data_IF_647081776651
#
_entry.id   IF_647081776651
#
_cell.length_a   1.000
_cell.length_b   1.000
_cell.length_c   1.000
_cell.angle_alpha   90.00
_cell.angle_beta   90.00
_cell.angle_gamma   90.00
#
_symmetry.space_group_name_H-M   'P 1'
#
loop_
_entity.id
_entity.type
_entity.pdbx_description
1 polymer ?
#
# COMPACT_ATOMS: atom_id res chain seq x y z
N UNK A 1 5.76 -2.50 -10.55
CA UNK A 1 4.39 -1.36 -10.59
C UNK A 1 5.80 -0.24 -10.82
N UNK A 2 5.52 1.38 -10.96
CA UNK A 2 6.03 2.60 -10.90
C UNK A 2 5.42 3.35 -9.67
N UNK A 3 5.98 3.45 -9.07
CA UNK A 3 4.71 3.96 -7.42
C UNK A 3 5.25 3.80 -6.19
N UNK A 4 4.46 3.98 -4.73
CA UNK A 4 5.24 3.32 -3.34
C UNK A 4 6.19 4.38 -2.99
N UNK A 5 7.00 3.84 -2.10
CA UNK A 5 7.68 4.54 -1.23
C UNK A 5 8.85 4.86 -1.74
N UNK A 6 9.15 4.05 -3.01
CA UNK A 6 10.86 4.59 -3.81
C UNK A 6 10.45 5.79 -4.61
N UNK A 7 9.44 6.33 -4.75
CA UNK A 7 8.68 7.08 -5.69
C UNK A 7 9.07 8.39 -5.42
N UNK A 8 9.06 8.87 -3.80
CA UNK A 8 9.82 10.04 -3.18
C UNK A 8 11.52 9.54 -3.14
N UNK A 9 11.67 8.71 -3.58
CA UNK A 9 13.41 8.82 -3.62
C UNK A 9 13.96 9.22 -4.99
N UNK A 10 12.63 9.09 -5.87
CA UNK A 10 13.29 9.68 -7.24
C UNK A 10 12.74 11.06 -7.63
N UNK A 11 11.91 11.93 -6.92
CA UNK A 11 11.65 12.86 -6.94
C UNK A 11 12.15 13.67 -5.60
N UNK A 12 13.38 13.32 -4.73
CA UNK A 12 13.65 13.84 -4.15
C UNK A 12 15.15 13.99 -4.27
N UNK A 13 15.44 13.05 -5.82
CA UNK A 13 16.66 13.56 -6.54
C UNK A 13 16.74 14.05 -7.82
N UNK A 14 15.68 14.84 -7.58
CA UNK A 14 15.07 15.72 -8.72
C UNK A 14 14.98 14.87 -10.17
N UNK A 15 14.52 13.81 -10.27
CA UNK A 15 14.03 13.22 -11.15
C UNK A 15 12.62 13.92 -11.31
N UNK A 16 12.24 14.55 -12.38
CA UNK A 16 11.38 14.66 -13.55
C UNK A 16 10.36 13.60 -13.47
N UNK A 17 9.41 12.93 -12.99
CA UNK A 17 8.61 12.24 -13.03
C UNK A 17 7.20 12.17 -13.80
N UNK A 18 7.33 12.87 -14.73
CA UNK A 18 6.42 12.85 -15.82
C UNK A 18 5.59 11.63 -16.74
N UNK A 19 4.01 12.02 -16.79
CA UNK A 19 3.95 10.57 -17.34
C UNK A 19 4.00 10.03 -18.50
N UNK A 20 4.54 10.97 -19.64
CA UNK A 20 5.37 10.47 -20.73
C UNK A 20 6.89 9.97 -20.36
N UNK A 21 7.22 10.15 -19.47
CA UNK A 21 8.63 9.45 -19.14
C UNK A 21 8.06 7.98 -18.38
N UNK A 22 7.11 8.06 -17.75
CA UNK A 22 6.67 6.67 -17.06
C UNK A 22 5.93 5.99 -18.45
N UNK A 23 5.64 6.33 -19.09
CA UNK A 23 5.36 5.71 -20.48
C UNK A 23 5.98 5.15 -21.21
N UNK A 24 7.06 6.10 -21.36
CA UNK A 24 8.30 5.46 -22.06
C UNK A 24 8.93 4.52 -21.71
N UNK A 25 9.11 4.34 -20.09
CA UNK A 25 10.03 3.37 -18.98
C UNK A 25 9.58 2.12 -19.42
N UNK A 26 7.94 2.06 -19.07
CA UNK A 26 7.12 0.82 -19.36
C UNK A 26 6.90 0.52 -20.86
N UNK A 27 7.06 1.32 -21.82
CA UNK A 27 7.24 0.45 -23.24
C UNK A 27 8.42 -0.12 -23.81
N UNK A 28 9.51 0.67 -23.31
CA UNK A 28 11.03 0.24 -23.48
C UNK A 28 11.40 -0.97 -22.40
N UNK A 29 10.45 -1.51 -21.30
CA UNK A 29 10.64 -2.79 -20.57
C UNK A 29 10.55 -3.92 -21.27
N UNK A 30 8.92 -3.31 -22.03
CA UNK A 30 8.10 -4.43 -22.61
C UNK A 30 8.74 -4.44 -24.04
N UNK A 31 9.38 -3.47 -24.50
CA UNK A 31 10.18 -4.26 -25.83
C UNK A 31 11.56 -5.00 -25.53
N UNK A 32 11.84 -4.72 -24.56
CA UNK A 32 13.32 -5.59 -23.71
C UNK A 32 12.89 -6.97 -23.28
N UNK A 33 12.06 -6.90 -22.54
CA UNK A 33 11.73 -8.15 -21.86
C UNK A 33 10.57 -9.15 -22.74
N UNK A 34 9.79 -8.20 -23.51
CA UNK A 34 8.99 -9.72 -24.15
C UNK A 34 8.81 -9.26 -25.69
N UNK A 35 9.49 -8.49 -26.40
CA UNK A 35 9.83 -8.25 -27.80
C UNK A 35 8.87 -7.25 -28.30
N UNK A 36 8.42 -6.61 -27.50
CA UNK A 36 6.52 -5.89 -27.92
C UNK A 36 7.44 -4.56 -28.98
N UNK A 37 8.32 -4.46 -29.71
CA UNK A 37 8.66 -3.20 -30.31
C UNK A 37 7.39 -2.16 -31.28
N UNK A 38 6.35 -2.94 -31.32
CA UNK A 38 5.68 -1.89 -31.63
C UNK A 38 5.15 -0.68 -30.66
N UNK A 39 4.31 0.04 -31.01
CA UNK A 39 4.10 0.89 -30.09
C UNK A 39 2.64 0.51 -29.94
N UNK A 40 2.21 0.60 -28.85
CA UNK A 40 0.95 0.56 -28.03
C UNK A 40 -0.18 1.51 -28.50
N UNK A 41 -1.20 0.43 -29.39
CA UNK A 41 -2.60 1.28 -29.27
C UNK A 41 -3.32 2.16 -28.44
N UNK A 42 -3.15 1.73 -27.39
CA UNK A 42 -3.89 2.43 -26.07
C UNK A 42 -3.20 2.29 -24.73
N UNK A 43 -2.76 3.44 -24.03
CA UNK A 43 -1.55 3.14 -22.75
C UNK A 43 -2.30 4.12 -21.69
N UNK A 44 -2.29 3.65 -20.17
CA UNK A 44 -2.81 4.36 -19.43
C UNK A 44 -2.38 3.98 -18.30
N UNK A 45 -1.43 5.83 -17.60
CA UNK A 45 -0.78 5.64 -16.54
C UNK A 45 -1.17 6.31 -15.73
N UNK A 46 -0.70 5.83 -14.02
CA UNK A 46 -1.72 6.08 -13.13
C UNK A 46 -0.18 5.95 -12.15
N UNK A 47 0.10 7.37 -11.63
CA UNK A 47 1.22 6.93 -10.39
C UNK A 47 0.50 7.26 -8.74
N UNK A 48 0.78 5.65 -8.08
CA UNK A 48 -0.10 5.90 -7.24
C UNK A 48 0.96 6.08 -6.13
N UNK A 49 0.95 7.50 -5.41
CA UNK A 49 1.23 8.30 -4.39
C UNK A 49 1.31 7.19 -2.72
N UNK A 50 2.17 7.21 -1.85
CA UNK A 50 1.89 6.60 -0.76
C UNK A 50 0.97 5.02 -0.79
N UNK A 51 1.01 4.35 -1.85
CA UNK A 51 -0.27 3.32 -2.15
C UNK A 51 -0.03 1.96 -1.35
N UNK A 52 1.25 1.50 -0.91
CA UNK A 52 1.36 0.06 -0.36
C UNK A 52 2.74 0.77 0.74
N UNK A 53 1.75 0.42 2.05
CA UNK A 53 2.67 0.41 3.61
C UNK A 53 3.96 -0.61 3.44
N UNK A 54 4.78 0.62 4.03
CA UNK A 54 6.03 -0.68 4.44
C UNK A 54 6.57 -1.24 5.49
N UNK A 55 6.20 -2.38 5.96
CA UNK A 55 6.21 -3.03 7.16
C UNK A 55 7.77 -3.05 7.38
N UNK A 56 8.54 -1.80 8.09
CA UNK A 56 10.22 -1.77 7.95
C UNK A 56 9.88 -2.99 9.46
N UNK A 57 11.46 -2.99 9.86
CA UNK A 57 12.10 -3.30 10.92
C UNK A 57 11.19 -2.36 12.39
N UNK A 58 10.69 -3.56 12.72
CA UNK A 58 9.63 -3.10 14.70
C UNK A 58 8.57 -2.76 14.12
N UNK A 59 7.91 -2.53 12.86
CA UNK A 59 6.68 -2.56 12.37
C UNK A 59 5.47 -3.43 13.66
N UNK A 60 6.16 -4.53 14.49
CA UNK A 60 5.03 -5.04 15.47
C UNK A 60 5.00 -4.34 16.53
N UNK A 61 6.21 -3.80 16.48
CA UNK A 61 6.32 -2.88 17.67
C UNK A 61 5.46 -1.49 17.90
N UNK A 62 5.49 -1.21 16.64
CA UNK A 62 4.54 -0.07 16.77
C UNK A 62 3.09 -0.48 16.44
N UNK A 63 2.54 -1.34 16.32
CA UNK A 63 1.45 -2.08 16.11
C UNK A 63 1.14 -2.52 17.49
N UNK A 64 1.58 -2.90 18.52
CA UNK A 64 1.35 -3.33 19.62
C UNK A 64 1.62 -1.53 20.79
N UNK A 65 2.16 -0.91 20.80
CA UNK A 65 2.03 0.32 21.23
C UNK A 65 1.09 0.79 20.87
N UNK A 66 0.67 1.10 19.43
CA UNK A 66 -0.62 1.83 19.59
C UNK A 66 -1.88 1.08 19.98
N UNK A 67 -1.97 -0.22 20.38
CA UNK A 67 -2.87 -0.73 20.20
C UNK A 67 -2.91 -0.26 22.03
N UNK A 68 -1.87 -1.07 22.93
CA UNK A 68 -1.47 -0.67 24.07
C UNK A 68 -1.92 1.04 24.65
N UNK A 69 -2.01 1.82 23.86
CA UNK A 69 -2.04 3.38 24.15
C UNK A 69 -3.82 3.62 24.24
N UNK A 70 -4.46 2.70 22.81
CA UNK A 70 -5.70 2.77 22.84
C UNK A 70 -6.70 1.81 23.77
N UNK A 71 -6.32 0.99 24.59
CA UNK A 71 -6.59 0.31 25.79
C UNK A 71 -6.64 1.37 27.34
N UNK A 72 -5.08 1.86 27.31
CA UNK A 72 -5.18 2.48 28.45
C UNK A 72 -5.82 3.87 28.46
N UNK A 73 -5.85 4.67 27.30
CA UNK A 73 -6.50 5.59 27.05
C UNK A 73 -7.78 5.45 27.21
N UNK A 74 -8.49 4.43 26.84
CA UNK A 74 -10.04 4.03 26.70
C UNK A 74 -10.59 4.70 25.67
N UNK A 75 -9.73 4.80 24.70
CA UNK A 75 -10.36 5.52 23.56
C UNK A 75 -11.21 4.64 22.80
N UNK A 76 -12.79 4.54 22.18
CA UNK A 76 -13.32 4.26 21.24
C UNK A 76 -13.28 3.77 20.10
N UNK A 77 -11.76 3.63 19.91
CA UNK A 77 -11.45 3.51 18.36
C UNK A 77 -10.44 2.35 17.94
N UNK A 78 -11.24 1.72 17.14
CA UNK A 78 -10.72 0.48 16.46
C UNK A 78 -9.34 0.96 15.41
N UNK A 79 -8.37 -0.13 14.95
CA UNK A 79 -7.83 -0.21 13.62
C UNK A 79 -8.24 -0.82 12.45
N UNK A 80 -8.10 -0.84 11.23
CA UNK A 80 -8.16 -1.60 10.61
C UNK A 80 -7.06 -1.18 9.13
N UNK A 81 -7.22 -1.83 8.14
CA UNK A 81 -6.56 -1.91 6.81
C UNK A 81 -5.06 -1.97 6.75
N UNK A 82 -4.89 -1.90 5.45
CA UNK A 82 -3.25 -2.31 4.79
C UNK A 82 -2.21 -1.71 5.65
N UNK A 83 -2.41 -0.46 6.67
CA UNK A 83 -1.49 -0.12 7.46
C UNK A 83 -1.18 -0.75 8.64
N UNK A 84 -1.67 -2.19 9.22
CA UNK A 84 -1.65 -2.63 10.50
C UNK A 84 -1.23 -3.92 10.01
N UNK A 85 -1.94 -5.41 9.72
CA UNK A 85 -1.48 -6.44 9.74
C UNK A 85 -1.53 -7.20 7.94
N UNK A 86 -1.17 -6.70 7.47
CA UNK A 86 -1.19 -7.21 6.00
C UNK A 86 -1.78 -6.08 5.00
N UNK A 87 -1.19 -6.63 3.85
CA UNK A 87 -1.09 -5.27 2.90
C UNK A 87 -2.19 -5.86 1.56
N UNK A 88 -2.14 -7.46 1.31
CA UNK A 88 -3.04 -7.85 0.71
C UNK A 88 -4.57 -7.50 0.85
N UNK A 89 -5.45 -7.89 -0.28
CA UNK A 89 -6.94 -7.20 -0.33
C UNK A 89 -7.69 -8.44 0.98
N UNK A 90 -7.28 -9.44 1.12
CA UNK A 90 -8.17 -10.32 1.94
C UNK A 90 -7.09 -10.02 3.60
N UNK A 91 -6.40 -9.82 3.68
CA UNK A 91 -5.93 -9.34 5.19
C UNK A 91 -6.62 -7.84 5.36
N UNK A 92 -7.10 -7.39 4.05
CA UNK A 92 -7.84 -5.72 4.68
C UNK A 92 -8.89 -6.27 4.84
N UNK A 93 -10.23 -7.04 3.90
CA UNK A 93 -11.30 -7.51 4.56
C UNK A 93 -11.22 -8.16 5.91
N UNK A 94 -10.33 -8.88 5.78
CA UNK A 94 -10.46 -9.73 7.76
C UNK A 94 -9.69 -8.69 8.34
N UNK A 95 -8.94 -7.48 8.33
CA UNK A 95 -9.21 -6.47 9.44
C UNK A 95 -10.40 -6.00 9.83
N UNK A 96 -11.11 -5.79 8.57
CA UNK A 96 -12.59 -4.86 8.86
C UNK A 96 -13.55 -5.68 9.32
N UNK A 97 -13.32 -7.07 9.09
CA UNK A 97 -14.18 -8.05 9.40
C UNK A 97 -14.16 -7.89 11.39
N UNK A 98 -12.70 -7.63 11.75
CA UNK A 98 -12.36 -8.16 13.04
C UNK A 98 -12.56 -6.47 13.99
N UNK A 99 -12.60 -5.44 13.24
CA UNK A 99 -13.06 -4.57 13.79
C UNK A 99 -14.73 -3.96 13.62
N UNK A 100 -15.53 -4.72 13.04
CA UNK A 100 -16.87 -4.44 13.61
C UNK A 100 -17.11 -4.88 14.21
N UNK A 101 -16.38 -6.75 14.19
CA UNK A 101 -16.61 -7.49 15.46
C UNK A 101 -15.83 -7.19 16.79
N UNK A 102 -15.14 -6.47 16.48
CA UNK A 102 -14.83 -5.74 18.24
C UNK A 102 -15.80 -4.57 18.83
N UNK A 103 -16.00 -3.73 17.57
CA UNK A 103 -16.98 -2.72 18.03
C UNK A 103 -18.53 -3.04 18.27
N UNK A 104 -18.71 -4.12 17.82
CA UNK A 104 -20.28 -5.04 18.21
C UNK A 104 -20.22 -5.67 19.64
N UNK A 105 -19.58 -6.01 20.02
CA UNK A 105 -19.00 -6.80 20.95
C UNK A 105 -19.64 -8.45 20.68
N UNK A 106 -19.29 -8.10 19.58
CA UNK A 106 -19.51 -10.23 19.17
C UNK A 106 -18.45 -10.49 18.78
N UNK A 107 -17.81 -11.52 19.36
CA UNK A 107 -16.44 -12.39 19.18
C UNK A 107 -16.50 -13.03 18.18
N UNK A 108 -15.74 -13.28 17.11
CA UNK A 108 -15.70 -13.62 15.65
C UNK A 108 -15.55 -15.25 15.79
N UNK A 109 -16.54 -16.13 16.16
CA UNK A 109 -16.31 -17.32 15.49
C UNK A 109 -14.97 -17.93 14.62
N UNK A 110 -14.45 -18.89 15.62
CA UNK A 110 -13.19 -19.70 15.22
C UNK A 110 -13.70 -20.26 14.29
#
# INVERSE_FOLDING_TARGET
MLGGSWFQTLEAKGSAVSQEALRRQAQEAAATQLGLKEPPSHCLVHTHRNCIPQYTLGHWKKLDSAAQFLAAQRLPLTLAGASYEGVAVTDCIESGRRAAARVLGSEPSS
#
